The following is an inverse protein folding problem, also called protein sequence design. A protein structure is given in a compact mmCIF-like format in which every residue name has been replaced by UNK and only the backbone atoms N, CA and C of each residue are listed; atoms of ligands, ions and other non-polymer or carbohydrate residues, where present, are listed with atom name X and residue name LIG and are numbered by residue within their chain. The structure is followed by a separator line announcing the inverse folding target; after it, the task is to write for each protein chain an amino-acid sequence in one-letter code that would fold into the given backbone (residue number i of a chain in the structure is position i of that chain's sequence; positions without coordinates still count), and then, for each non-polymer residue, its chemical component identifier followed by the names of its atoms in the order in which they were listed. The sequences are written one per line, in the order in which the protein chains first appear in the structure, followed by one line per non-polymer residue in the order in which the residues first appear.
data_IF_797464793615
#
_entry.id   IF_797464793615
#
_cell.length_a   1.000
_cell.length_b   1.000
_cell.length_c   1.000
_cell.angle_alpha   90.00
_cell.angle_beta   90.00
_cell.angle_gamma   90.00
#
_symmetry.space_group_name_H-M   'P 1'
#
loop_
_entity.id
_entity.type
_entity.pdbx_description
1 polymer ?
#
# COMPACT_ATOMS: atom_id res chain seq x y z
N UNK A 1 42.96 3.58 35.25
CA UNK A 1 43.06 1.68 34.85
C UNK A 1 41.63 1.18 34.70
N UNK A 2 40.87 0.76 33.74
CA UNK A 2 40.35 0.25 33.16
C UNK A 2 39.69 -0.76 33.90
N UNK A 3 38.73 -1.17 33.10
CA UNK A 3 37.64 -1.51 32.73
C UNK A 3 36.80 -1.66 31.63
N UNK A 4 37.24 -0.77 30.35
CA UNK A 4 36.90 -0.54 29.54
C UNK A 4 37.08 -1.20 27.59
N UNK A 5 37.88 -2.20 27.97
CA UNK A 5 38.91 -3.31 26.79
C UNK A 5 37.32 -4.53 26.82
N UNK A 6 36.35 -5.01 26.53
CA UNK A 6 36.66 -5.92 25.74
C UNK A 6 34.84 -6.48 25.16
N UNK A 7 34.60 -6.15 23.92
CA UNK A 7 33.16 -6.16 23.67
C UNK A 7 33.46 -5.76 21.58
N UNK A 8 34.50 -5.39 21.56
CA UNK A 8 35.06 -4.68 20.15
C UNK A 8 35.65 -6.09 19.96
N UNK A 9 34.98 -6.96 19.02
CA UNK A 9 35.62 -7.76 17.77
C UNK A 9 34.60 -9.13 17.67
N UNK A 10 33.68 -8.86 17.28
CA UNK A 10 32.77 -9.77 15.86
C UNK A 10 31.76 -9.20 14.90
N UNK A 11 32.20 -9.21 13.58
CA UNK A 11 31.57 -8.43 12.41
C UNK A 11 30.17 -7.76 12.64
N UNK A 12 30.00 -6.45 12.88
CA UNK A 12 28.58 -5.66 12.05
C UNK A 12 28.57 -6.26 10.87
N UNK A 13 27.61 -7.13 10.98
CA UNK A 13 26.53 -7.53 9.69
C UNK A 13 25.07 -8.05 10.06
N UNK A 14 24.30 -6.79 10.86
CA UNK A 14 22.83 -7.54 10.75
C UNK A 14 22.02 -6.51 10.88
N UNK A 15 21.86 -5.83 9.05
CA UNK A 15 21.11 -5.32 8.55
C UNK A 15 19.74 -5.07 9.31
N UNK A 16 18.98 -3.72 9.27
CA UNK A 16 18.02 -3.26 9.79
C UNK A 16 16.93 -3.61 8.94
N UNK A 17 16.17 -4.40 9.06
CA UNK A 17 15.07 -4.65 8.23
C UNK A 17 13.63 -4.65 8.37
N UNK A 18 13.20 -4.45 9.53
CA UNK A 18 11.84 -4.73 10.05
C UNK A 18 10.88 -2.96 9.54
N UNK A 19 11.49 -1.88 10.27
CA UNK A 19 11.06 -0.79 9.66
C UNK A 19 10.88 -0.57 8.61
N UNK A 20 11.52 -1.29 7.37
CA UNK A 20 11.87 -1.07 6.24
C UNK A 20 10.44 -2.13 4.95
N UNK A 21 10.35 -2.83 6.34
CA UNK A 21 9.31 -3.76 5.48
C UNK A 21 7.69 -3.21 5.58
N UNK A 22 7.26 -2.63 6.38
CA UNK A 22 6.45 -2.12 6.74
C UNK A 22 5.97 -0.86 6.25
N UNK A 23 7.14 -0.19 5.84
CA UNK A 23 7.18 1.33 4.95
C UNK A 23 7.50 1.23 3.60
N UNK A 24 7.79 -0.24 3.16
CA UNK A 24 7.93 -0.94 1.93
C UNK A 24 6.32 -1.31 1.35
N UNK A 25 5.58 -1.57 2.63
CA UNK A 25 3.61 -1.76 2.54
C UNK A 25 2.91 -0.51 2.06
N UNK A 26 3.10 0.76 2.52
CA UNK A 26 2.49 1.41 1.93
C UNK A 26 2.82 1.70 0.72
N UNK A 27 3.85 1.72 1.05
CA UNK A 27 4.70 1.93 -0.92
C UNK A 27 4.62 0.74 -1.76
N UNK A 28 4.07 -0.42 -0.85
CA UNK A 28 4.03 -2.17 -1.81
C UNK A 28 3.47 -1.85 -3.35
N UNK A 29 2.64 -1.06 -3.83
CA UNK A 29 2.26 -0.50 -5.30
C UNK A 29 3.15 -0.18 -5.75
N UNK A 30 4.19 0.92 -5.16
CA UNK A 30 5.66 1.39 -5.36
C UNK A 30 6.72 0.37 -5.56
N UNK A 31 6.82 -0.31 -4.51
CA UNK A 31 8.09 -1.12 -4.34
C UNK A 31 7.90 -2.79 -5.52
N UNK A 32 6.22 -2.96 -5.75
CA UNK A 32 6.27 -4.04 -6.99
C UNK A 32 6.26 -3.15 -8.20
N UNK A 33 5.99 -2.20 -8.19
CA UNK A 33 6.64 -1.39 -9.47
C UNK A 33 8.17 -0.88 -9.85
N UNK A 34 8.74 -1.00 -8.65
CA UNK A 34 10.29 -0.41 -8.75
C UNK A 34 11.01 -1.88 -9.39
N UNK A 35 10.95 -3.20 -8.87
CA UNK A 35 11.35 -4.01 -9.37
C UNK A 35 11.51 -4.48 -10.50
N UNK A 36 10.74 -4.16 -11.46
CA UNK A 36 10.45 -4.47 -12.89
C UNK A 36 10.67 -3.58 -13.52
N UNK A 37 11.43 -2.17 -13.12
CA UNK A 37 12.36 -1.15 -14.19
C UNK A 37 13.53 -1.02 -13.99
N UNK A 38 14.38 -1.71 -13.79
CA UNK A 38 15.76 -1.86 -13.42
C UNK A 38 16.28 -2.02 -15.26
N UNK A 39 15.75 -1.99 -16.54
CA UNK A 39 16.44 -1.98 -17.30
C UNK A 39 15.05 -1.95 -18.24
N UNK A 40 14.70 -0.80 -18.78
CA UNK A 40 14.15 -0.97 -20.49
C UNK A 40 13.98 1.35 -20.40
N UNK A 41 15.01 1.61 -20.40
CA UNK A 41 15.29 2.96 -20.38
C UNK A 41 15.45 3.44 -22.02
N UNK A 42 14.55 3.31 -22.64
CA UNK A 42 14.35 4.47 -24.21
C UNK A 42 13.37 3.61 -24.73
N UNK A 43 11.99 4.25 -25.31
CA UNK A 43 11.63 4.76 -26.32
C UNK A 43 10.58 5.75 -26.38
N UNK A 44 10.49 6.49 -27.13
CA UNK A 44 9.21 7.50 -27.32
C UNK A 44 7.81 6.93 -28.38
N UNK A 45 7.16 6.55 -28.07
CA UNK A 45 5.62 6.18 -28.68
C UNK A 45 4.90 7.42 -28.53
N UNK A 46 4.39 8.11 -29.77
CA UNK A 46 3.25 8.85 -30.43
C UNK A 46 2.29 8.47 -29.65
N UNK A 47 1.31 9.37 -29.30
CA UNK A 47 -0.01 9.14 -29.15
C UNK A 47 -1.23 9.22 -30.20
N UNK A 48 -1.89 7.73 -30.26
CA UNK A 48 -2.71 8.21 -31.13
C UNK A 48 -4.46 8.19 -30.14
N UNK A 49 -5.04 9.63 -30.65
CA UNK A 49 -6.09 10.00 -30.29
C UNK A 49 -7.42 8.92 -30.63
N UNK A 50 -7.59 8.14 -29.93
CA UNK A 50 -9.15 7.89 -30.32
C UNK A 50 -10.18 8.53 -29.87
N UNK A 51 -11.28 8.68 -30.74
CA UNK A 51 -12.87 9.69 -30.19
C UNK A 51 -13.21 9.12 -29.10
N UNK A 52 -14.11 9.88 -28.63
CA UNK A 52 -15.54 9.03 -27.70
C UNK A 52 -15.29 9.48 -26.50
N UNK A 53 -14.19 10.54 -25.95
CA UNK A 53 -14.68 10.69 -24.45
C UNK A 53 -15.68 12.20 -24.13
N UNK A 54 -16.02 11.89 -22.67
CA UNK A 54 -16.90 13.21 -22.74
C UNK A 54 -15.75 14.39 -22.26
N UNK A 55 -16.06 15.17 -22.45
CA UNK A 55 -15.03 16.23 -22.14
C UNK A 55 -14.22 16.47 -21.04
N UNK A 56 -12.93 15.85 -20.75
CA UNK A 56 -12.42 15.96 -19.59
C UNK A 56 -11.99 17.53 -18.64
N UNK A 57 -12.61 17.23 -17.56
CA UNK A 57 -12.75 18.34 -16.54
C UNK A 57 -11.27 18.80 -15.99
N UNK A 58 -11.21 20.20 -16.03
CA UNK A 58 -9.53 20.34 -15.49
C UNK A 58 -9.14 19.74 -14.00
N UNK A 59 -10.16 19.25 -13.44
CA UNK A 59 -10.06 18.54 -12.14
C UNK A 59 -9.83 16.97 -12.16
N UNK A 60 -10.44 16.10 -13.73
CA UNK A 60 -10.42 14.55 -13.53
C UNK A 60 -8.86 14.90 -14.25
N UNK A 61 -7.90 15.79 -14.91
CA UNK A 61 -6.88 15.82 -15.18
C UNK A 61 -6.02 16.61 -13.99
N UNK A 62 -5.93 17.10 -13.15
CA UNK A 62 -5.33 17.66 -12.07
C UNK A 62 -4.90 16.25 -11.08
N UNK A 63 -5.67 15.20 -10.76
CA UNK A 63 -5.07 14.54 -10.08
C UNK A 63 -4.26 13.28 -10.25
N UNK A 64 -4.61 13.11 -12.16
CA UNK A 64 -3.59 12.52 -13.14
C UNK A 64 -2.85 12.92 -13.09
N UNK A 65 -2.27 14.47 -13.12
CA UNK A 65 -1.30 15.11 -13.54
C UNK A 65 -0.03 14.71 -12.33
N UNK A 66 -0.68 14.96 -11.13
CA UNK A 66 0.04 14.57 -9.62
C UNK A 66 0.35 13.56 -9.49
N UNK A 67 -0.40 12.31 -9.49
CA UNK A 67 -0.11 10.66 -9.68
C UNK A 67 0.65 10.54 -10.46
N UNK A 68 0.71 11.40 -11.70
CA UNK A 68 2.32 11.61 -12.53
C UNK A 68 3.77 11.73 -12.14
N UNK A 69 3.10 13.00 -11.41
CA UNK A 69 4.61 13.34 -10.85
C UNK A 69 5.09 13.02 -9.78
N UNK A 70 4.48 12.46 -9.12
CA UNK A 70 4.63 11.34 -7.63
C UNK A 70 4.92 10.12 -8.16
N UNK A 71 4.34 9.44 -9.10
CA UNK A 71 5.25 8.41 -9.61
C UNK A 71 7.02 8.69 -10.16
N UNK A 72 7.25 10.16 -10.52
CA UNK A 72 8.50 10.42 -10.89
C UNK A 72 9.54 11.06 -9.85
N UNK A 73 8.99 11.08 -8.47
CA UNK A 73 9.35 12.26 -7.45
C UNK A 73 11.22 11.48 -7.21
N UNK A 74 11.65 10.20 -7.64
CA UNK A 74 13.20 10.02 -6.98
C UNK A 74 13.60 10.77 -8.03
N UNK A 75 13.23 10.96 -9.26
CA UNK A 75 14.04 11.59 -10.38
C UNK A 75 14.02 13.87 -10.42
N UNK A 76 12.96 13.74 -9.16
CA UNK A 76 12.83 15.09 -9.48
C UNK A 76 14.23 15.69 -8.30
N UNK A 77 14.31 16.53 -8.66
CA UNK A 77 15.92 17.43 -8.54
C UNK A 77 14.97 18.55 -6.99
N UNK A 78 15.30 18.04 -5.73
CA UNK A 78 15.01 19.00 -4.68
C UNK A 78 13.79 18.23 -4.00
N UNK A 79 13.06 17.17 -4.46
CA UNK A 79 11.97 16.59 -3.97
C UNK A 79 12.57 15.94 -2.46
N UNK A 80 11.37 16.81 -1.08
CA UNK A 80 11.81 16.06 0.04
C UNK A 80 10.70 14.89 0.11
N UNK A 81 11.28 14.25 0.66
CA UNK A 81 10.09 12.97 0.99
C UNK A 81 9.54 13.40 2.37
N UNK A 82 8.47 13.04 2.81
CA UNK A 82 7.45 13.02 3.91
C UNK A 82 8.83 11.93 4.91
N UNK A 83 8.37 12.52 6.25
CA UNK A 83 9.27 11.49 7.39
C UNK A 83 7.71 9.85 7.07
N UNK A 84 8.30 9.14 7.83
CA UNK A 84 7.56 7.79 7.55
C UNK A 84 8.15 7.18 8.98
N UNK A 85 8.26 7.44 9.81
CA UNK A 85 8.18 6.54 11.25
C UNK A 85 7.93 7.95 12.02
N UNK A 86 7.61 7.45 12.85
CA UNK A 86 7.16 8.50 14.40
C UNK A 86 8.22 9.57 14.49
N UNK A 87 9.72 9.19 14.67
CA UNK A 87 10.79 10.31 15.21
C UNK A 87 10.45 11.25 14.41
N UNK A 88 10.08 10.83 12.68
CA UNK A 88 10.41 12.12 11.59
C UNK A 88 8.85 12.63 11.64
N UNK A 89 8.01 12.52 12.04
CA UNK A 89 6.71 12.52 11.70
C UNK A 89 5.96 13.22 13.22
N UNK A 90 4.89 14.43 12.62
CA UNK A 90 4.16 15.17 14.08
C UNK A 90 3.18 14.43 14.55
N UNK A 91 3.38 14.81 15.75
CA UNK A 91 2.39 14.10 16.52
C UNK A 91 0.77 14.96 15.89
N UNK A 92 -0.08 14.28 16.13
CA UNK A 92 -1.40 15.05 15.88
C UNK A 92 -2.80 14.63 16.29
N UNK A 93 -4.03 15.04 16.50
CA UNK A 93 -5.13 14.54 16.58
C UNK A 93 -5.84 13.34 15.88
N UNK A 94 -6.31 12.41 16.26
CA UNK A 94 -6.86 11.91 15.41
C UNK A 94 -7.84 11.63 14.43
N UNK A 95 -8.49 13.38 14.71
CA UNK A 95 -9.73 13.93 13.68
C UNK A 95 -9.71 14.29 12.33
N UNK A 96 -8.30 14.65 11.70
CA UNK A 96 -8.53 14.49 10.38
C UNK A 96 -7.81 13.08 9.76
N UNK A 97 -7.70 11.93 10.56
CA UNK A 97 -7.49 10.50 10.16
C UNK A 97 -8.77 10.22 9.74
N UNK A 98 -9.61 10.27 10.97
CA UNK A 98 -10.89 9.99 11.25
C UNK A 98 -11.64 10.28 10.12
N UNK A 99 -11.46 11.60 9.83
CA UNK A 99 -12.72 12.53 9.10
C UNK A 99 -12.31 11.27 7.62
N UNK A 100 -11.09 11.09 6.86
CA UNK A 100 -10.93 10.65 6.04
C UNK A 100 -11.33 8.97 5.74
N UNK A 101 -11.23 8.28 6.91
CA UNK A 101 -11.62 6.39 7.22
C UNK A 101 -13.03 7.25 6.99
N UNK A 102 -14.06 8.06 7.87
CA UNK A 102 -15.62 8.25 7.57
C UNK A 102 -15.51 8.46 6.23
N UNK A 103 -14.81 9.72 5.27
CA UNK A 103 -15.19 9.77 4.14
C UNK A 103 -15.01 8.92 2.63
N UNK A 104 -14.05 8.17 3.23
CA UNK A 104 -13.90 6.48 2.05
C UNK A 104 -15.26 5.42 2.63
N UNK A 105 -15.88 5.34 3.85
CA UNK A 105 -16.82 4.66 4.08
C UNK A 105 -18.18 5.09 3.31
N UNK A 106 -18.32 6.52 3.67
CA UNK A 106 -19.49 7.58 3.14
C UNK A 106 -19.24 7.01 1.35
N UNK A 107 -18.18 6.99 0.85
CA UNK A 107 -18.20 7.06 -0.91
C UNK A 107 -18.13 5.50 -1.43
N UNK A 108 -17.99 4.75 0.14
CA UNK A 108 -18.50 2.98 -0.31
C UNK A 108 -16.96 2.64 -0.98
N UNK A 109 -16.14 2.85 -0.78
CA UNK A 109 -14.70 2.95 -0.71
C UNK A 109 -14.00 1.57 0.46
N UNK A 110 -14.25 2.28 1.31
CA UNK A 110 -14.19 1.23 2.60
C UNK A 110 -15.35 0.67 3.21
N UNK A 111 -14.93 -1.07 3.12
CA UNK A 111 -16.28 -1.29 3.66
C UNK A 111 -16.20 -1.14 5.05
N UNK A 112 -18.44 -1.19 5.62
CA UNK A 112 -18.07 -0.80 6.61
C UNK A 112 -17.81 -1.16 8.26
N UNK A 113 -17.77 -2.46 7.75
CA UNK A 113 -17.26 -3.22 8.54
C UNK A 113 -15.59 -3.12 9.44
N UNK A 114 -14.42 -2.39 7.90
CA UNK A 114 -13.48 -2.38 8.15
C UNK A 114 -13.23 -0.54 8.72
N UNK A 115 -13.74 0.24 8.01
CA UNK A 115 -14.01 1.25 8.59
C UNK A 115 -14.41 1.17 10.18
N UNK A 116 -15.23 0.82 10.65
CA UNK A 116 -15.81 0.59 12.15
C UNK A 116 -14.57 0.27 12.73
N UNK A 117 -13.70 -0.82 12.34
CA UNK A 117 -12.45 -1.10 12.81
C UNK A 117 -11.44 -0.20 12.88
N UNK A 118 -11.12 0.24 11.92
CA UNK A 118 -10.80 1.36 12.04
C UNK A 118 -10.76 2.65 12.72
N UNK A 119 -11.71 2.85 13.02
CA UNK A 119 -12.34 4.30 13.75
C UNK A 119 -12.48 3.69 15.24
N UNK A 120 -12.53 2.36 15.63
CA UNK A 120 -12.44 1.91 17.15
C UNK A 120 -10.71 1.69 17.34
N UNK A 121 -9.76 1.42 16.74
CA UNK A 121 -8.41 1.35 17.15
C UNK A 121 -7.83 2.39 16.65
N UNK A 122 -8.48 3.14 15.96
CA UNK A 122 -7.75 4.90 15.74
C UNK A 122 -7.78 5.50 17.22
N UNK A 123 -6.95 6.28 18.10
CA UNK A 123 -6.85 7.47 19.19
C UNK A 123 -5.96 6.97 20.13
N UNK A 124 -5.19 6.55 19.46
CA UNK A 124 -3.62 6.73 21.28
C UNK A 124 -2.65 7.41 20.15
N UNK A 125 -2.15 7.09 19.02
CA UNK A 125 -0.93 7.83 18.66
C UNK A 125 -1.45 8.05 17.33
N UNK A 126 -1.36 9.29 16.85
CA UNK A 126 -1.71 9.74 15.36
C UNK A 126 -0.46 10.21 14.94
N UNK A 127 -0.34 9.94 13.88
CA UNK A 127 1.52 11.23 13.69
C UNK A 127 0.83 11.58 11.83
N UNK A 128 1.22 13.02 11.41
CA UNK A 128 0.90 13.12 10.06
C UNK A 128 2.72 14.14 9.51
N UNK A 129 2.77 13.42 8.34
CA UNK A 129 4.15 14.23 7.44
C UNK A 129 3.36 14.29 6.10
N UNK A 130 4.24 15.73 5.73
CA UNK A 130 3.84 15.85 4.43
C UNK A 130 5.16 15.82 3.33
N UNK A 131 5.13 15.62 1.88
CA UNK A 131 6.24 15.84 1.12
C UNK A 131 6.02 17.00 0.11
N UNK A 132 7.44 17.53 -0.43
CA UNK A 132 7.70 18.86 -0.92
C UNK A 132 6.32 18.19 -2.49
N UNK A 133 5.51 17.48 -2.96
CA UNK A 133 4.44 17.94 -3.71
C UNK A 133 3.46 17.79 -3.39
N UNK A 134 3.42 17.78 -2.12
CA UNK A 134 1.84 18.40 -1.70
C UNK A 134 1.00 16.63 -0.98
N UNK A 135 1.43 15.64 -0.64
CA UNK A 135 1.24 14.04 -0.71
C UNK A 135 1.33 14.26 1.40
N UNK A 136 0.28 14.27 1.58
CA UNK A 136 0.11 14.22 3.68
C UNK A 136 0.13 12.53 3.94
N UNK A 137 0.93 12.22 4.84
CA UNK A 137 0.44 11.02 5.38
C UNK A 137 -0.47 10.95 6.61
N UNK A 138 -0.59 10.26 6.71
CA UNK A 138 -1.41 9.96 8.17
C UNK A 138 -1.20 8.54 8.75
N UNK A 139 -0.39 8.11 9.81
CA UNK A 139 -0.35 7.23 10.60
C UNK A 139 -0.52 6.75 12.04
N UNK A 140 -1.56 5.98 12.35
CA UNK A 140 -1.78 5.53 13.50
C UNK A 140 -1.59 4.18 13.81
N UNK A 141 -0.67 4.31 15.05
CA UNK A 141 -0.27 2.92 15.91
C UNK A 141 -1.30 3.24 17.23
N UNK A 142 -1.92 1.55 17.24
CA UNK A 142 -2.84 0.92 18.66
C UNK A 142 -2.08 0.28 19.21
N UNK A 143 -2.29 0.62 20.83
CA UNK A 143 -1.71 -0.12 21.68
C UNK A 143 -2.01 -1.90 21.85
N UNK A 144 -1.55 -2.42 22.25
CA UNK A 144 -2.18 -3.72 22.72
C UNK A 144 -2.14 -3.33 24.23
N UNK A 145 -1.25 -3.41 24.54
CA UNK A 145 -0.53 -2.83 26.01
C UNK A 145 0.39 -1.69 26.13
N UNK A 146 0.88 -1.12 27.58
CA UNK A 146 1.47 -0.43 27.72
C UNK A 146 2.91 0.32 26.93
N UNK A 147 3.74 -1.41 26.00
CA UNK A 147 4.77 -1.33 25.30
C UNK A 147 4.90 -2.25 24.22
N UNK A 148 3.76 -2.27 23.83
CA UNK A 148 3.25 -3.09 22.05
C UNK A 148 2.42 -2.21 21.08
N UNK A 149 2.92 -1.55 20.65
CA UNK A 149 2.24 -0.37 19.53
C UNK A 149 2.34 -0.99 18.08
N UNK A 150 1.43 -1.73 17.38
CA UNK A 150 1.01 -1.72 16.18
C UNK A 150 0.99 -0.90 15.02
N UNK A 151 1.20 -0.54 14.03
CA UNK A 151 0.74 0.13 13.19
C UNK A 151 -0.71 -0.89 13.02
N UNK A 152 -1.81 0.64 12.76
CA UNK A 152 -3.11 0.04 12.26
C UNK A 152 -3.26 0.51 10.75
N UNK A 153 -3.33 1.86 11.03
CA UNK A 153 -3.73 2.40 9.84
C UNK A 153 -2.55 3.67 9.36
N UNK A 154 -2.48 3.34 7.60
CA UNK A 154 -1.93 4.56 7.36
C UNK A 154 -2.59 5.43 5.96
N UNK A 155 -2.72 6.44 5.66
CA UNK A 155 -3.67 7.09 5.04
C UNK A 155 -2.88 8.30 3.99
N UNK A 156 -2.55 8.01 2.48
CA UNK A 156 -1.99 9.07 2.01
C UNK A 156 -3.01 10.20 1.03
N UNK A 157 -2.61 11.40 1.65
CA UNK A 157 -4.15 12.61 1.00
C UNK A 157 -3.50 13.46 0.16
N UNK A 158 -4.29 13.34 -1.20
CA UNK A 158 -2.80 14.24 -1.84
C UNK A 158 -4.34 15.90 -1.27
N UNK A 159 -3.26 16.91 -1.15
CA UNK A 159 -3.89 17.96 -0.36
C UNK A 159 -4.62 19.01 -1.09
N UNK A 160 -4.38 19.38 -2.06
CA UNK A 160 -5.13 20.10 -3.08
C UNK A 160 -6.48 19.64 -3.25
N UNK A 161 -6.82 18.21 -3.52
CA UNK A 161 -8.19 17.28 -3.76
C UNK A 161 -8.61 16.99 -2.62
N UNK A 162 -7.42 16.82 -1.36
CA UNK A 162 -8.19 16.61 -0.38
C UNK A 162 -8.50 14.68 -0.66
N UNK A 163 -8.14 13.90 -1.48
CA UNK A 163 -8.85 12.60 -1.93
C UNK A 163 -7.53 11.96 -1.35
N UNK A 164 -7.72 10.90 -1.15
CA UNK A 164 -7.41 9.47 -0.14
C UNK A 164 -6.76 8.98 -1.32
N UNK A 165 -5.48 8.79 -2.03
CA UNK A 165 -4.87 8.22 -2.95
C UNK A 165 -3.92 6.73 -2.86
N UNK A 166 -4.37 6.52 -0.90
CA UNK A 166 -3.29 5.51 -0.72
C UNK A 166 -4.04 5.20 0.72
N UNK A 167 -4.22 3.59 0.82
CA UNK A 167 -4.98 3.40 2.13
C UNK A 167 -4.10 1.93 2.63
N UNK A 168 -3.57 1.67 3.57
CA UNK A 168 -2.82 0.36 3.85
C UNK A 168 -3.38 0.24 5.87
N UNK A 169 -4.21 -0.64 6.01
CA UNK A 169 -4.60 -1.16 7.09
C UNK A 169 -4.84 -2.02 7.22
N UNK A 170 -4.54 -2.57 9.09
CA UNK A 170 -4.31 -4.09 9.25
C UNK A 170 -5.47 -4.29 10.67
N UNK A 171 -5.66 -5.61 10.83
CA UNK A 171 -6.69 -6.25 11.65
C UNK A 171 -6.41 -7.54 12.13
N UNK A 172 -6.24 -7.81 13.27
CA UNK A 172 -6.08 -9.00 14.21
C UNK A 172 -6.93 -9.84 13.70
N UNK A 173 -6.45 -11.10 12.95
CA UNK A 173 -7.19 -12.48 12.66
C UNK A 173 -8.56 -12.34 13.10
N UNK A 174 -8.92 -12.78 14.12
CA UNK A 174 -10.08 -12.94 14.61
C UNK A 174 -11.37 -11.72 14.96
N UNK A 175 -10.50 -10.97 14.39
CA UNK A 175 -11.06 -9.53 13.93
C UNK A 175 -12.87 -10.08 13.22
N UNK A 176 -12.26 -11.07 12.55
CA UNK A 176 -13.13 -11.82 11.31
C UNK A 176 -13.88 -10.80 10.20
N UNK A 177 -13.23 -9.80 9.94
CA UNK A 177 -13.42 -8.54 9.01
C UNK A 177 -13.52 -9.40 7.52
N UNK A 178 -15.09 -8.89 6.66
CA UNK A 178 -14.91 -9.75 5.63
C UNK A 178 -14.30 -9.26 4.02
N UNK A 179 -13.71 -10.29 3.66
CA UNK A 179 -13.30 -9.99 2.59
C UNK A 179 -13.86 -9.01 1.24
N UNK A 180 -13.36 -7.69 0.96
CA UNK A 180 -13.61 -6.47 -0.01
C UNK A 180 -14.51 -7.08 -1.08
N UNK A 181 -15.44 -6.73 -1.59
CA UNK A 181 -15.64 -6.82 -2.74
C UNK A 181 -14.74 -5.98 -4.13
N UNK A 182 -13.85 -6.60 -4.62
CA UNK A 182 -12.65 -5.37 -5.36
C UNK A 182 -13.10 -4.84 -5.95
N UNK A 183 -14.22 -5.48 -7.15
CA UNK A 183 -14.78 -5.23 -8.05
C UNK A 183 -15.83 -3.47 -7.55
N UNK A 184 -16.62 -3.39 -6.73
CA UNK A 184 -17.43 -2.74 -6.56
C UNK A 184 -16.61 -1.56 -5.80
N UNK A 185 -15.45 -2.20 -4.78
CA UNK A 185 -14.95 -1.04 -4.09
C UNK A 185 -13.84 -0.08 -5.16
N UNK A 186 -13.04 -1.02 -5.84
CA UNK A 186 -12.83 -0.13 -7.01
C UNK A 186 -13.76 0.79 -7.94
N UNK A 187 -14.86 0.32 -8.26
CA UNK A 187 -16.06 1.45 -8.73
C UNK A 187 -15.89 2.35 -7.69
N UNK A 188 -16.26 2.16 -6.80
CA UNK A 188 -16.74 3.26 -5.88
C UNK A 188 -15.23 4.43 -5.73
N UNK A 189 -14.21 3.58 -5.86
CA UNK A 189 -12.91 4.42 -5.76
C UNK A 189 -12.72 5.32 -6.62
N UNK A 190 -13.24 4.32 -8.20
CA UNK A 190 -12.79 5.29 -9.34
C UNK A 190 -14.07 6.81 -9.42
N UNK A 191 -14.87 6.35 -9.02
CA UNK A 191 -16.23 8.01 -8.50
C UNK A 191 -15.70 8.50 -7.84
N UNK A 192 -15.13 8.07 -6.30
CA UNK A 192 -14.55 8.92 -5.22
C UNK A 192 -13.32 10.23 -5.71
N UNK A 193 -12.63 9.64 -6.75
CA UNK A 193 -11.65 10.35 -6.81
C UNK A 193 -11.71 10.96 -8.31
N UNK A 194 -13.05 10.65 -8.48
CA UNK A 194 -13.84 12.10 -10.23
C UNK A 194 -12.78 11.29 -11.56
N UNK A 195 -12.34 10.18 -11.30
CA UNK A 195 -12.11 9.43 -12.47
C UNK A 195 -13.12 8.57 -13.69
N UNK A 196 -14.33 9.31 -13.53
CA UNK A 196 -15.47 8.18 -14.40
C UNK A 196 -15.51 8.49 -15.74
N UNK A 197 -14.82 10.23 -16.40
CA UNK A 197 -14.89 10.21 -17.37
C UNK A 197 -13.51 10.14 -18.38
N UNK A 198 -12.87 8.93 -17.70
CA UNK A 198 -11.36 8.34 -17.87
C UNK A 198 -11.54 7.52 -18.97
N UNK A 199 -11.63 6.86 -19.99
CA UNK A 199 -11.87 5.89 -21.03
C UNK A 199 -10.96 4.83 -20.61
N UNK A 200 -11.39 3.49 -21.19
CA UNK A 200 -10.20 2.31 -20.91
C UNK A 200 -10.17 1.65 -19.99
N UNK A 201 -10.91 1.98 -19.10
CA UNK A 201 -10.74 1.40 -17.41
C UNK A 201 -11.14 -0.17 -17.37
N UNK A 202 -10.25 -0.97 -17.19
CA UNK A 202 -10.23 -2.56 -17.42
C UNK A 202 -9.57 -3.27 -16.49
N UNK A 203 -9.42 -4.51 -15.51
CA UNK A 203 -8.72 -5.02 -14.82
C UNK A 203 -7.07 -5.77 -15.80
N UNK A 204 -6.35 -5.24 -15.55
CA UNK A 204 -4.92 -5.63 -16.00
C UNK A 204 -4.83 -7.21 -16.47
N UNK A 205 -5.61 -7.82 -16.83
CA UNK A 205 -5.24 -8.92 -17.37
C UNK A 205 -3.80 -9.24 -17.52
N UNK A 206 -3.94 -10.84 -17.20
CA UNK A 206 -2.26 -11.27 -16.94
C UNK A 206 -1.26 -10.78 -15.92
N UNK A 207 -1.99 -10.13 -15.15
CA UNK A 207 -0.80 -9.55 -14.09
C UNK A 207 -1.35 -9.80 -12.59
N UNK A 208 -1.04 -9.96 -11.42
CA UNK A 208 -1.40 -10.28 -10.58
C UNK A 208 -2.50 -8.61 -9.84
N UNK A 209 -2.98 -8.32 -10.47
CA UNK A 209 -3.81 -6.81 -10.36
C UNK A 209 -5.03 -7.10 -11.03
N UNK A 210 -4.73 -8.54 -12.11
CA UNK A 210 -6.50 -8.83 -12.82
C UNK A 210 -7.59 -8.87 -12.51
N UNK A 211 -7.64 -9.39 -11.42
CA UNK A 211 -9.01 -9.48 -10.43
C UNK A 211 -9.12 -8.12 -9.28
N UNK A 212 -8.00 -7.36 -9.10
CA UNK A 212 -7.86 -6.22 -8.01
C UNK A 212 -7.72 -5.33 -8.56
N UNK A 213 -7.37 -5.10 -9.52
CA UNK A 213 -7.21 -3.34 -9.78
C UNK A 213 -7.98 -3.57 -10.73
N UNK A 214 -7.96 -1.92 -10.91
CA UNK A 214 -8.44 -1.15 -12.49
C UNK A 214 -7.17 -0.18 -13.33
N UNK A 215 -7.31 -0.72 -14.59
CA UNK A 215 -6.55 0.15 -15.13
C UNK A 215 -6.68 1.01 -16.50
N UNK A 216 -6.23 2.16 -16.51
CA UNK A 216 -6.60 2.98 -17.89
C UNK A 216 -5.15 3.00 -18.39
N UNK A 217 -5.50 2.46 -19.69
CA UNK A 217 -3.75 2.90 -20.36
C UNK A 217 -3.49 3.86 -21.37
N UNK A 218 -4.95 4.91 -21.66
CA UNK A 218 -4.81 6.41 -22.13
C UNK A 218 -4.54 7.43 -20.74
N UNK A 219 -4.87 6.93 -19.51
CA UNK A 219 -4.52 7.92 -18.31
C UNK A 219 -3.24 7.63 -18.43
N UNK A 220 -2.63 5.86 -18.23
CA UNK A 220 -1.06 5.47 -17.24
C UNK A 220 -1.83 5.38 -16.17
N UNK A 221 -2.85 5.05 -15.92
CA UNK A 221 -3.13 5.24 -14.36
C UNK A 221 -3.69 3.89 -13.79
N UNK A 222 -3.28 3.18 -12.35
CA UNK A 222 -3.96 1.81 -12.29
C UNK A 222 -4.78 2.53 -10.83
N UNK A 223 -5.81 1.83 -10.25
CA UNK A 223 -6.17 1.87 -8.98
C UNK A 223 -6.52 0.56 -8.82
N UNK A 224 -5.71 -0.32 -7.54
CA UNK A 224 -5.83 -1.51 -6.53
C UNK A 224 -6.42 -1.38 -5.33
N UNK A 225 -7.07 -2.25 -5.05
CA UNK A 225 -7.86 -3.22 -3.81
C UNK A 225 -7.47 -3.97 -3.92
N UNK A 226 -6.59 -4.45 -2.50
CA UNK A 226 -6.11 -6.18 -2.30
C UNK A 226 -6.38 -6.02 -1.00
N UNK A 227 -6.46 -7.05 -0.59
CA UNK A 227 -6.80 -7.47 0.87
C UNK A 227 -6.41 -9.04 1.21
N UNK A 228 -6.07 -9.60 2.36
CA UNK A 228 -5.26 -10.87 2.51
C UNK A 228 -5.27 -11.04 4.39
N UNK A 229 -3.91 -12.13 4.19
CA UNK A 229 -3.21 -12.44 5.45
C UNK A 229 -1.58 -12.08 5.38
N UNK A 230 -0.93 -11.86 6.58
CA UNK A 230 0.38 -11.87 6.64
C UNK A 230 0.48 -11.93 7.93
N UNK A 231 1.97 -12.45 8.35
CA UNK A 231 2.43 -12.27 9.37
C UNK A 231 3.34 -11.43 10.04
N UNK A 232 2.69 -10.80 11.04
CA UNK A 232 2.88 -9.70 11.58
C UNK A 232 4.31 -10.16 12.17
N UNK A 233 5.67 -9.87 12.14
CA UNK A 233 6.56 -9.63 12.83
C UNK A 233 6.48 -8.52 13.92
N UNK A 234 6.76 -8.85 15.39
CA UNK A 234 6.97 -7.41 16.70
C UNK A 234 8.39 -6.88 15.58
N UNK A 235 7.83 -5.35 16.13
CA UNK A 235 9.36 -4.61 15.97
C UNK A 235 10.72 -4.56 17.11
N UNK A 236 11.90 -4.48 16.53
CA UNK A 236 12.92 -4.68 17.47
C UNK A 236 12.77 -3.97 19.16
N UNK A 237 11.69 -2.64 19.30
CA UNK A 237 11.65 -2.39 20.37
C UNK A 237 10.65 -2.96 21.32
N UNK A 238 10.24 -3.91 21.06
CA UNK A 238 9.52 -4.49 22.46
C UNK A 238 9.15 -5.92 22.77
N UNK A 239 10.09 -6.82 23.72
CA UNK A 239 10.20 -8.04 23.37
C UNK A 239 9.32 -9.30 24.10
N UNK A 240 7.90 -8.89 23.64
CA UNK A 240 7.25 -9.65 23.88
C UNK A 240 5.61 -10.07 23.00
N UNK A 241 5.63 -10.68 21.72
CA UNK A 241 5.14 -11.20 21.05
C UNK A 241 5.44 -11.81 19.98
N UNK A 242 4.49 -13.33 20.23
CA UNK A 242 5.09 -14.45 18.91
C UNK A 242 4.51 -13.38 17.61
N UNK A 243 4.87 -14.68 16.79
CA UNK A 243 4.13 -14.26 15.27
C UNK A 243 2.54 -14.34 15.59
N UNK A 244 2.33 -13.46 14.81
CA UNK A 244 1.06 -12.77 14.60
C UNK A 244 0.58 -12.70 13.62
N UNK A 245 -0.90 -13.52 13.43
CA UNK A 245 -1.69 -13.59 11.88
C UNK A 245 -2.37 -12.18 11.85
N UNK A 246 -1.79 -11.43 10.99
CA UNK A 246 -3.02 -10.63 10.58
C UNK A 246 -3.94 -10.29 9.34
N UNK A 247 -4.93 -9.73 9.41
CA UNK A 247 -5.11 -9.61 7.75
C UNK A 247 -5.07 -7.84 7.26
N UNK A 248 -5.11 -7.89 6.34
CA UNK A 248 -4.81 -6.49 5.76
C UNK A 248 -5.82 -6.09 4.88
N UNK A 249 -5.97 -4.65 4.53
CA UNK A 249 -6.70 -4.41 3.44
C UNK A 249 -6.21 -2.71 2.64
N UNK A 250 -6.09 -2.55 1.86
CA UNK A 250 -5.06 -1.71 0.85
C UNK A 250 -6.09 -1.20 -0.18
N UNK A 251 -6.02 -0.18 -0.20
CA UNK A 251 -6.37 0.69 -1.71
C UNK A 251 -4.99 1.54 -2.27
N UNK A 252 -5.14 1.88 -3.54
CA UNK A 252 -3.60 2.71 -4.06
C UNK A 252 -4.28 3.30 -5.25
N UNK A 253 -4.14 3.98 -5.61
CA UNK A 253 -4.11 5.27 -6.69
C UNK A 253 -2.51 5.48 -7.63
N UNK A 254 -2.17 4.61 -8.40
CA UNK A 254 -0.49 4.89 -8.91
C UNK A 254 -0.53 5.51 -10.03
N UNK A 255 0.30 6.23 -11.31
CA UNK A 255 0.64 6.44 -12.44
C UNK A 255 1.67 5.13 -12.77
N UNK A 256 0.96 4.68 -13.55
CA UNK A 256 1.70 3.14 -14.48
C UNK A 256 2.04 3.00 -15.62
N UNK A 257 2.99 3.28 -16.26
CA UNK A 257 3.33 3.34 -17.62
C UNK A 257 2.57 1.83 -18.15
N UNK A 258 2.31 1.70 -19.51
CA UNK A 258 1.67 0.79 -20.65
C UNK A 258 2.79 -0.19 -20.43
N UNK A 259 4.11 0.06 -20.24
CA UNK A 259 5.04 -0.65 -20.28
C UNK A 259 5.33 -1.37 -19.52
N UNK A 260 5.46 -0.98 -17.80
CA UNK A 260 5.03 -1.82 -17.02
C UNK A 260 3.98 -2.40 -16.74
N UNK A 261 3.00 -2.31 -17.23
CA UNK A 261 2.00 -3.42 -17.32
C UNK A 261 2.41 -4.53 -18.33
N UNK A 262 3.05 -4.36 -19.30
CA UNK A 262 3.40 -5.37 -20.61
C UNK A 262 4.62 -5.73 -19.78
N UNK A 263 5.69 -5.67 -19.23
CA UNK A 263 6.54 -6.23 -17.91
C UNK A 263 5.85 -7.04 -17.54
N UNK A 264 4.50 -6.82 -16.65
CA UNK A 264 4.17 -7.88 -15.85
C UNK A 264 3.54 -8.79 -16.32
N UNK A 265 2.85 -8.32 -17.60
CA UNK A 265 2.26 -9.35 -18.46
C UNK A 265 3.70 -10.60 -18.89
N UNK A 266 5.11 -10.12 -19.25
CA UNK A 266 5.67 -10.59 -19.49
C UNK A 266 6.00 -11.74 -18.62
N UNK A 267 6.48 -11.18 -17.35
CA UNK A 267 7.13 -11.78 -16.16
C UNK A 267 6.09 -13.33 -15.81
N UNK A 268 4.45 -12.95 -16.14
CA UNK A 268 3.46 -13.78 -15.39
C UNK A 268 3.58 -14.95 -16.43
N UNK A 269 3.86 -14.77 -17.60
CA UNK A 269 3.72 -15.55 -18.92
C UNK A 269 5.38 -16.67 -19.10
N UNK A 270 6.45 -16.33 -18.24
CA UNK A 270 7.41 -16.54 -17.89
C UNK A 270 7.38 -18.09 -17.32
N UNK A 271 6.63 -17.72 -16.03
CA UNK A 271 6.03 -18.79 -14.88
C UNK A 271 5.08 -19.79 -15.46
N UNK A 272 4.73 -19.92 -16.59
CA UNK A 272 3.53 -20.32 -17.12
C UNK A 272 2.19 -19.87 -17.08
N UNK A 273 1.08 -20.45 -16.95
CA UNK A 273 -0.55 -19.99 -16.85
C UNK A 273 -0.91 -20.24 -15.14
N UNK A 274 -0.86 -19.27 -13.95
CA UNK A 274 -1.17 -19.73 -12.76
C UNK A 274 -0.47 -19.70 -11.76
N UNK A 275 0.99 -18.73 -11.57
CA UNK A 275 2.02 -18.86 -11.12
C UNK A 275 1.79 -18.28 -10.07
N UNK A 276 0.77 -17.22 -9.68
CA UNK A 276 0.43 -15.89 -8.60
C UNK A 276 -0.46 -16.85 -7.58
N UNK A 277 -1.60 -17.82 -8.04
CA UNK A 277 -2.51 -18.35 -7.79
C UNK A 277 -1.86 -19.36 -6.95
N UNK A 278 -0.65 -20.08 -7.78
CA UNK A 278 -0.15 -21.36 -6.96
C UNK A 278 0.85 -21.25 -5.84
N UNK A 279 1.37 -19.78 -5.91
CA UNK A 279 2.25 -19.15 -4.57
C UNK A 279 1.57 -19.00 -3.33
N UNK A 280 -0.11 -18.45 -3.62
CA UNK A 280 -0.97 -18.43 -2.84
C UNK A 280 -1.50 -19.63 -2.16
N UNK A 281 -1.74 -20.82 -3.48
CA UNK A 281 -2.03 -21.68 -2.59
C UNK A 281 -0.79 -22.99 -1.93
N UNK A 282 0.16 -22.71 -2.65
CA UNK A 282 1.85 -23.50 -2.06
C UNK A 282 1.71 -22.94 -0.63
N UNK A 283 1.60 -21.55 -0.43
CA UNK A 283 1.84 -21.35 0.71
C UNK A 283 0.94 -21.76 2.01
N UNK A 284 -0.66 -21.65 1.56
CA UNK A 284 -1.66 -22.33 2.31
C UNK A 284 -1.49 -23.67 2.24
N UNK A 285 -1.13 -24.73 1.58
CA UNK A 285 -0.33 -26.22 1.39
C UNK A 285 0.35 -26.56 2.36
N UNK A 286 1.42 -25.34 2.66
CA UNK A 286 3.00 -25.57 3.15
C UNK A 286 2.29 -25.65 4.97
N UNK A 287 1.21 -24.48 4.86
CA UNK A 287 0.47 -24.11 6.41
C UNK A 287 -0.22 -25.40 7.28
N UNK A 288 -0.60 -26.57 6.16
CA UNK A 288 -1.61 -27.55 6.00
C UNK A 288 -0.38 -28.84 6.73
N UNK A 289 0.49 -29.05 6.33
CA UNK A 289 1.54 -30.06 6.36
C UNK A 289 2.70 -29.94 7.54
N UNK A 290 2.74 -29.18 8.22
CA UNK A 290 3.10 -29.08 9.55
C UNK A 290 2.85 -30.17 10.54
N UNK A 291 3.23 -31.14 10.71
CA UNK A 291 2.72 -32.06 11.63
C UNK A 291 3.05 -31.61 13.19
N UNK A 292 2.29 -31.64 14.02
CA UNK A 292 2.28 -31.27 15.69
C UNK A 292 3.55 -32.25 16.03
N UNK A 293 4.57 -31.58 16.34
CA UNK A 293 5.91 -32.28 16.58
C UNK A 293 6.87 -31.78 17.51
N UNK A 294 5.97 -30.79 18.63
CA UNK A 294 7.05 -30.55 19.35
C UNK A 294 6.10 -30.61 20.96
N UNK A 295 5.33 -31.64 21.22
CA UNK A 295 5.02 -32.27 22.29
C UNK A 295 6.26 -33.53 23.05
N UNK A 296 6.97 -33.29 23.75
CA UNK A 296 7.90 -34.15 24.38
C UNK A 296 9.00 -34.10 24.07
N UNK A 297 10.12 -33.40 24.95
CA UNK A 297 11.16 -32.54 25.16
C UNK A 297 12.25 -31.87 26.61
#
# INVERSE_FOLDING_TARGET
MNKWKKWFARPAAAVLCTGVLALALSAVPALTLWLGDAGLLAQPHARTQKAGALALTGEDMYLTRVLKKYSRRGSLSGYQRAGTSPDSMYYVEPDGLLFHVEELASAGVLPEEWAAYFMDQIGLSTYQSEDSLGFVNYISYGRRDENLGYYIIGVTVESQSQKVVGLWGTAEEWAGLPEPDAPAVLAAYKTYLGMDSLADWAGPEGTKYAENGLYSASAGLLLACQSGFYVAYPDYTFEAGGDQQRMYFSLSAASVEESTVRGWQEYQRSFGAGAFGQADADTARLQEEQPEEEAMG
#
